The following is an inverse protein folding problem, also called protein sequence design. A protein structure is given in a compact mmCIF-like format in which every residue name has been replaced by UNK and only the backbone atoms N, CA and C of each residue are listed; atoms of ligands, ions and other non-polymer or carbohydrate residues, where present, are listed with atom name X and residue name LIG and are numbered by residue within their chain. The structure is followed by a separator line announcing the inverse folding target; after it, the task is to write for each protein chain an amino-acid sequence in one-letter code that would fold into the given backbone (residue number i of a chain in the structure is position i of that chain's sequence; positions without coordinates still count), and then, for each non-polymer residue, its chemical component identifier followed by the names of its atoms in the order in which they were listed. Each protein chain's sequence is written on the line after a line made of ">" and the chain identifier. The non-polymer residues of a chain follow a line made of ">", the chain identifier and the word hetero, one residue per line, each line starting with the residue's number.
data_IF_777906989863
#
_entry.id   IF_777906989863
#
_cell.length_a   1.000
_cell.length_b   1.000
_cell.length_c   1.000
_cell.angle_alpha   90.00
_cell.angle_beta   90.00
_cell.angle_gamma   90.00
#
_symmetry.space_group_name_H-M   'P 1'
#
loop_
_entity.id
_entity.type
_entity.pdbx_description
1 polymer ?
#
# COMPACT_ATOMS: atom_id res chain seq x y z
N UNK A 1 22.27 14.27 -21.32
CA UNK A 1 20.88 14.15 -20.64
C UNK A 1 20.91 13.28 -19.47
N UNK A 2 21.22 13.21 -18.90
CA UNK A 2 21.43 12.18 -17.57
C UNK A 2 20.58 12.34 -16.33
N UNK A 3 20.35 13.66 -16.04
CA UNK A 3 20.64 13.83 -14.40
C UNK A 3 18.82 13.76 -13.91
N UNK A 4 18.06 13.48 -14.91
CA UNK A 4 16.43 13.17 -14.56
C UNK A 4 16.39 11.72 -14.06
N UNK A 5 17.24 10.50 -14.21
CA UNK A 5 17.30 9.45 -14.16
C UNK A 5 17.55 8.96 -12.53
N UNK A 6 18.66 10.07 -11.74
CA UNK A 6 19.36 10.31 -10.51
C UNK A 6 18.67 10.83 -9.56
N UNK A 7 17.74 11.90 -9.92
CA UNK A 7 16.77 12.04 -8.41
C UNK A 7 15.75 11.53 -8.18
N UNK A 8 15.47 10.62 -8.46
CA UNK A 8 14.35 9.61 -7.95
C UNK A 8 15.02 8.57 -6.85
N UNK A 9 16.48 8.31 -6.54
CA UNK A 9 16.95 7.75 -5.53
C UNK A 9 17.44 8.19 -4.14
N UNK A 10 16.79 9.73 -4.32
CA UNK A 10 16.69 10.24 -3.14
C UNK A 10 15.50 10.83 -2.64
N UNK A 11 15.05 9.96 -2.58
CA UNK A 11 13.53 10.24 -1.36
C UNK A 11 13.96 9.76 -0.35
N UNK A 12 14.01 10.75 1.02
CA UNK A 12 14.83 9.94 1.87
C UNK A 12 13.56 9.31 2.50
N UNK A 13 13.87 8.38 3.41
CA UNK A 13 13.32 7.67 4.51
C UNK A 13 12.42 8.15 5.23
N UNK A 14 11.09 8.55 5.05
CA UNK A 14 10.31 8.69 5.85
C UNK A 14 8.80 8.15 5.40
N UNK A 15 9.03 7.01 4.34
CA UNK A 15 7.80 6.31 4.17
C UNK A 15 7.96 4.80 5.13
N UNK A 16 8.32 4.78 6.44
CA UNK A 16 7.83 3.49 7.34
C UNK A 16 6.99 2.72 7.00
N UNK A 17 5.34 3.14 6.60
CA UNK A 17 4.08 2.58 6.50
C UNK A 17 3.54 2.04 5.68
N UNK A 18 3.87 2.81 4.63
CA UNK A 18 3.50 3.15 2.77
C UNK A 18 4.20 1.43 2.13
N UNK A 19 5.32 1.57 2.65
CA UNK A 19 6.18 0.88 2.18
C UNK A 19 5.86 -0.78 2.33
N UNK A 20 5.20 -1.19 3.69
CA UNK A 20 5.06 -1.85 4.01
C UNK A 20 3.60 -2.74 3.42
N UNK A 21 2.45 -2.14 2.93
CA UNK A 21 1.61 -2.22 2.05
C UNK A 21 2.07 -2.54 0.51
N UNK A 22 3.00 -1.29 0.59
CA UNK A 22 3.34 -1.96 -1.75
C UNK A 22 4.61 -2.78 -1.31
N UNK A 23 5.29 -3.53 -0.31
CA UNK A 23 5.76 -4.42 0.01
C UNK A 23 5.18 -5.84 -0.66
N UNK A 24 3.58 -5.52 0.34
CA UNK A 24 3.01 -6.32 -0.30
C UNK A 24 2.93 -6.94 -1.22
N UNK A 25 1.94 -5.63 -1.75
CA UNK A 25 1.33 -5.88 -2.86
C UNK A 25 2.42 -6.10 -3.73
N UNK A 26 3.71 -5.90 -4.33
CA UNK A 26 4.79 -6.56 -4.83
C UNK A 26 4.99 -7.66 -4.97
N UNK A 27 4.65 -8.50 -3.80
CA UNK A 27 4.81 -9.93 -3.40
C UNK A 27 4.01 -10.75 -3.91
N UNK A 28 2.82 -9.96 -4.71
CA UNK A 28 1.25 -10.80 -5.25
C UNK A 28 1.38 -10.57 -6.82
N UNK A 29 1.06 -11.18 -7.32
CA UNK A 29 0.65 -11.22 -8.81
C UNK A 29 -0.33 -10.02 -9.55
N UNK A 30 -0.41 -9.89 -10.43
CA UNK A 30 -1.15 -9.02 -11.19
C UNK A 30 -2.70 -8.92 -10.56
N UNK A 31 -3.00 -10.29 -10.48
CA UNK A 31 -3.92 -10.25 -10.58
C UNK A 31 -4.87 -10.08 -9.12
N UNK A 32 -3.99 -11.04 -8.16
CA UNK A 32 -4.27 -10.66 -6.90
C UNK A 32 -3.35 -9.12 -6.16
N UNK A 33 -2.49 -8.54 -6.99
CA UNK A 33 -2.68 -6.94 -6.43
C UNK A 33 -4.01 -6.36 -6.97
N UNK A 34 -4.22 -6.46 -7.85
CA UNK A 34 -5.68 -5.24 -8.78
C UNK A 34 -7.18 -5.98 -7.46
N UNK A 35 -7.10 -7.30 -7.24
CA UNK A 35 -7.88 -7.26 -6.32
C UNK A 35 -7.98 -6.85 -5.24
N UNK A 36 -6.63 -6.91 -3.79
CA UNK A 36 -6.38 -6.01 -3.53
C UNK A 36 -6.55 -5.30 -3.28
N UNK A 37 -5.50 -4.31 -4.20
CA UNK A 37 -6.11 -2.73 -4.14
C UNK A 37 -7.23 -2.20 -4.52
N UNK A 38 -8.03 -3.09 -5.22
CA UNK A 38 -10.03 -2.80 -5.55
C UNK A 38 -10.58 -2.84 -3.55
N UNK A 39 -10.10 -4.05 -3.47
CA UNK A 39 -10.34 -4.49 -1.96
C UNK A 39 -9.92 -2.84 -1.09
N UNK A 40 -8.93 -2.45 -0.92
CA UNK A 40 -8.36 -1.47 -0.07
C UNK A 40 -8.83 0.08 -0.61
N UNK A 41 -8.87 0.46 -1.45
CA UNK A 41 -9.49 1.41 -2.27
C UNK A 41 -11.12 1.65 -1.98
N UNK A 42 -12.16 0.47 -1.78
CA UNK A 42 -13.39 0.14 -2.10
C UNK A 42 -13.61 0.96 -0.48
N UNK A 43 -14.99 0.54 0.11
CA UNK A 43 -15.99 1.11 1.05
C UNK A 43 -16.16 -0.26 2.02
N UNK A 44 -16.17 -1.51 1.13
CA UNK A 44 -16.83 -2.89 1.67
C UNK A 44 -16.28 -3.31 3.14
N UNK A 45 -15.21 -3.19 3.00
CA UNK A 45 -14.03 -3.61 4.66
C UNK A 45 -13.46 -2.25 5.22
N UNK A 46 -13.75 -2.59 6.38
CA UNK A 46 -12.87 -1.42 7.32
C UNK A 46 -11.48 -2.06 7.41
N UNK A 47 -10.94 -0.86 8.00
CA UNK A 47 -9.38 -1.12 8.00
C UNK A 47 -8.94 -1.71 9.40
N UNK A 48 -10.07 -2.52 10.42
CA UNK A 48 -9.50 -3.12 11.12
C UNK A 48 -9.88 -4.88 10.75
N UNK A 49 -10.87 -4.87 9.54
CA UNK A 49 -10.87 -6.01 9.19
C UNK A 49 -10.33 -6.47 8.10
N UNK A 50 -9.23 -5.15 7.34
CA UNK A 50 -8.24 -5.24 6.58
C UNK A 50 -7.03 -5.88 6.82
N UNK A 51 -6.61 -5.24 8.02
CA UNK A 51 -5.71 -5.91 9.16
C UNK A 51 -5.68 -6.91 9.29
N UNK A 52 -6.91 -7.21 9.87
CA UNK A 52 -7.14 -9.05 10.50
C UNK A 52 -6.69 -9.70 9.22
N UNK A 53 -7.36 -9.87 8.05
CA UNK A 53 -7.35 -10.54 6.69
C UNK A 53 -5.96 -11.07 6.41
N UNK A 54 -5.01 -9.41 6.49
CA UNK A 54 -3.28 -9.36 6.44
C UNK A 54 -2.22 -10.49 7.29
N UNK A 55 -3.17 -10.07 8.53
CA UNK A 55 -2.11 -10.77 9.36
C UNK A 55 -2.79 -12.56 9.62
N UNK A 56 -3.97 -12.69 9.16
CA UNK A 56 -3.83 -14.33 9.36
C UNK A 56 -3.38 -14.97 7.49
N UNK A 57 -2.84 -13.65 7.03
CA UNK A 57 -1.88 -14.29 5.50
C UNK A 57 -0.73 -14.11 5.72
N UNK A 58 -0.38 -14.07 6.88
CA UNK A 58 1.48 -13.24 7.03
C UNK A 58 1.68 -12.34 6.88
N UNK A 59 0.82 -11.25 6.92
CA UNK A 59 1.12 -10.01 6.97
C UNK A 59 0.85 -9.00 7.44
N UNK A 60 1.45 -9.22 8.95
CA UNK A 60 0.80 -8.10 10.07
C UNK A 60 1.31 -6.74 9.79
N UNK A 61 -0.07 -5.52 9.70
CA UNK A 61 0.15 -4.33 9.60
C UNK A 61 -1.10 -3.93 10.53
N UNK A 62 -0.90 -2.41 11.21
CA UNK A 62 -1.39 -1.78 11.70
C UNK A 62 -2.73 -1.26 10.85
N UNK A 63 -3.88 -1.06 11.45
CA UNK A 63 -5.08 -0.69 10.98
C UNK A 63 -4.37 0.97 10.72
N UNK A 64 -3.77 1.87 11.71
CA UNK A 64 -3.60 2.71 10.98
C UNK A 64 -2.64 3.38 9.58
N UNK A 65 -1.71 1.81 9.37
CA UNK A 65 -1.23 2.03 8.11
C UNK A 65 -2.01 1.80 7.18
N UNK A 66 -3.00 0.80 7.34
CA UNK A 66 -3.82 0.68 5.75
C UNK A 66 -4.93 2.38 5.63
N UNK A 67 -5.35 2.87 7.04
CA UNK A 67 -5.80 4.09 7.09
C UNK A 67 -5.26 5.18 5.84
N UNK A 68 -3.59 5.37 6.63
CA UNK A 68 -3.00 6.18 6.05
C UNK A 68 -2.89 6.00 4.27
N UNK A 69 -2.95 4.45 4.22
CA UNK A 69 -2.36 4.21 2.69
C UNK A 69 -4.01 4.26 1.81
N UNK A 70 -5.11 4.34 2.52
CA UNK A 70 -6.24 4.42 1.48
C UNK A 70 -6.53 6.04 1.49
N UNK A 71 -5.87 6.41 2.20
CA UNK A 71 -5.80 8.26 2.14
C UNK A 71 -5.10 8.60 1.44
N UNK A 72 -3.96 7.77 1.02
CA UNK A 72 -2.97 8.66 0.00
C UNK A 72 -3.24 7.72 -1.67
N UNK A 73 -4.22 6.75 -1.50
CA UNK A 73 -4.88 5.76 -2.73
C UNK A 73 -5.67 7.09 -3.29
N UNK A 74 -6.96 7.86 -2.23
CA UNK A 74 -7.97 8.64 -2.64
C UNK A 74 -7.15 10.20 -2.98
N UNK A 75 -5.68 10.18 -2.68
CA UNK A 75 -5.37 11.54 -3.40
C UNK A 75 -4.57 11.31 -4.71
N UNK A 76 -4.21 9.90 -5.25
CA UNK A 76 -3.78 9.60 -6.11
C UNK A 76 -4.65 9.46 -7.53
N UNK A 77 -6.43 9.26 -7.00
CA UNK A 77 -7.46 8.99 -7.59
C UNK A 77 -8.29 10.65 -8.20
N UNK A 78 -7.68 10.96 -9.71
CA UNK A 78 -8.35 12.28 -9.38
C UNK A 78 -10.08 12.36 -9.44
#
# INVERSE_FOLDING_TARGET
>A
MTELREKLAQVPARRKPLGKVEAILASLDDAERDLVTETLAGTDHTSESLAAILTESGHPISTSTIRSYRRDLRRKVP
#
